data_IF_912292395856
#
_entry.id   IF_912292395856
#
_cell.length_a   1.000
_cell.length_b   1.000
_cell.length_c   1.000
_cell.angle_alpha   90.00
_cell.angle_beta   90.00
_cell.angle_gamma   90.00
#
_symmetry.space_group_name_H-M   'P 1'
#
loop_
_entity.id
_entity.type
_entity.pdbx_description
1 polymer ?
#
# COMPACT_ATOMS: atom_id res chain seq x y z
N UNK A 1 10.44 27.47 1.03
CA UNK A 1 9.33 26.71 0.65
C UNK A 1 9.41 25.15 0.47
N UNK A 2 8.57 24.42 0.92
CA UNK A 2 8.83 23.12 0.84
C UNK A 2 7.42 22.84 -0.25
N UNK A 3 7.20 22.02 -0.88
CA UNK A 3 5.73 21.30 -1.65
C UNK A 3 5.93 20.13 -1.55
N UNK A 4 5.10 19.28 -1.50
CA UNK A 4 4.58 17.58 -1.86
C UNK A 4 3.64 17.58 -3.20
N UNK A 5 4.39 16.78 -3.92
CA UNK A 5 3.79 16.72 -5.40
C UNK A 5 3.63 15.24 -5.50
N UNK A 6 2.67 14.97 -6.39
CA UNK A 6 2.31 13.13 -6.69
C UNK A 6 3.52 12.71 -7.24
N UNK A 7 4.29 11.71 -6.99
CA UNK A 7 5.29 11.25 -7.42
C UNK A 7 4.72 10.09 -8.59
N UNK A 8 3.27 9.11 -8.33
CA UNK A 8 3.55 7.82 -8.65
C UNK A 8 1.91 7.65 -8.09
N UNK A 9 1.32 6.94 -8.44
CA UNK A 9 0.08 5.68 -8.00
C UNK A 9 -0.23 4.65 -9.13
N UNK A 10 -0.49 4.03 -7.70
CA UNK A 10 -0.86 2.69 -8.01
C UNK A 10 -2.58 2.59 -8.27
N UNK A 11 -3.48 2.41 -9.20
CA UNK A 11 -5.11 3.34 -9.06
C UNK A 11 -5.30 1.83 -9.21
N UNK A 12 -6.37 1.98 -8.14
CA UNK A 12 -7.58 0.89 -7.66
C UNK A 12 -7.15 -0.63 -7.12
N UNK A 13 -5.93 -0.50 -6.67
CA UNK A 13 -5.31 -1.87 -6.64
C UNK A 13 -6.76 -2.97 -5.70
N UNK A 14 -6.41 -3.89 -5.41
CA UNK A 14 -7.45 -4.61 -4.70
C UNK A 14 -6.44 -5.52 -3.75
N UNK A 15 -7.04 -5.09 -2.16
CA UNK A 15 -6.43 -5.75 -1.15
C UNK A 15 -6.59 -7.35 -1.06
N UNK A 16 -5.76 -7.79 -1.33
CA UNK A 16 -5.76 -9.49 -0.95
C UNK A 16 -5.53 -9.91 0.02
N UNK A 17 -5.01 -9.17 0.97
CA UNK A 17 -5.05 -9.69 2.46
C UNK A 17 -5.08 -8.40 3.46
N UNK A 18 -5.26 -8.83 4.68
CA UNK A 18 -5.26 -7.69 5.61
C UNK A 18 -4.80 -8.51 7.51
N UNK A 19 -3.78 -8.08 7.45
CA UNK A 19 -2.77 -9.01 8.43
C UNK A 19 -2.62 -7.73 10.16
N UNK A 20 -3.66 -8.11 11.07
CA UNK A 20 -4.29 -7.04 12.02
C UNK A 20 -2.57 -7.30 12.87
N UNK A 21 -2.14 -8.36 12.95
CA UNK A 21 -0.97 -8.77 13.88
C UNK A 21 0.78 -8.25 13.27
N UNK A 22 0.77 -7.81 12.11
CA UNK A 22 1.88 -7.64 11.69
C UNK A 22 2.43 -6.33 11.87
N UNK A 23 3.56 -6.56 11.56
CA UNK A 23 4.04 -4.43 11.93
C UNK A 23 3.42 -3.60 11.21
N UNK A 24 3.33 -2.59 11.53
CA UNK A 24 2.45 -1.84 10.32
C UNK A 24 3.11 -1.41 8.91
N UNK A 25 2.73 -1.45 7.51
CA UNK A 25 3.21 -1.35 6.61
C UNK A 25 2.34 -1.76 5.29
N UNK A 26 2.18 -1.42 4.02
CA UNK A 26 1.80 -2.13 2.81
C UNK A 26 2.48 -3.00 2.55
N UNK A 27 2.35 -4.11 1.71
CA UNK A 27 3.07 -5.16 1.49
C UNK A 27 2.45 -5.39 -0.15
N UNK A 28 3.12 -4.81 -1.03
CA UNK A 28 2.72 -4.83 -2.48
C UNK A 28 3.75 -5.32 -3.43
N UNK A 29 2.77 -6.24 -4.51
CA UNK A 29 3.92 -6.99 -5.33
C UNK A 29 5.45 -6.08 -6.21
N UNK A 30 5.96 -6.43 -6.13
CA UNK A 30 7.54 -5.84 -6.54
C UNK A 30 7.11 -5.44 -7.84
N UNK A 31 6.38 -6.33 -8.82
CA UNK A 31 6.42 -5.59 -9.82
C UNK A 31 5.57 -4.14 -10.25
N UNK A 32 4.17 -4.45 -9.43
CA UNK A 32 3.91 -2.83 -9.32
C UNK A 32 4.19 -2.12 -8.75
N UNK A 33 5.71 -2.30 -7.74
CA UNK A 33 6.38 -0.85 -7.09
C UNK A 33 7.38 -0.66 -8.58
N UNK A 34 7.94 -1.59 -9.02
CA UNK A 34 8.41 -1.19 -10.34
C UNK A 34 7.86 -0.55 -11.61
N UNK A 35 6.65 -0.31 -11.59
CA UNK A 35 5.97 0.08 -12.48
C UNK A 35 5.42 1.21 -12.24
N UNK A 36 5.40 1.24 -10.95
CA UNK A 36 5.07 3.22 -10.66
C UNK A 36 6.28 3.32 -9.68
N UNK A 37 7.81 2.88 -10.00
CA UNK A 37 9.01 3.31 -9.48
C UNK A 37 9.03 3.97 -8.21
N UNK A 38 8.40 2.74 -7.21
CA UNK A 38 8.10 2.58 -5.71
C UNK A 38 9.72 1.56 -5.22
N UNK A 39 10.16 2.60 -4.12
CA UNK A 39 11.04 1.30 -3.39
C UNK A 39 11.15 0.71 -2.18
N UNK A 40 11.34 0.15 -1.48
CA UNK A 40 10.89 -0.47 -0.12
C UNK A 40 11.47 0.88 0.73
N UNK A 41 10.64 0.42 1.79
CA UNK A 41 10.52 1.67 2.75
C UNK A 41 9.79 3.39 2.30
N UNK A 42 9.21 3.01 1.13
CA UNK A 42 9.10 4.43 0.68
C UNK A 42 7.49 4.68 1.35
N UNK A 43 7.01 6.07 1.86
CA UNK A 43 6.07 6.67 2.59
C UNK A 43 5.35 6.64 1.42
N UNK A 44 4.29 5.85 1.32
CA UNK A 44 2.84 6.47 0.90
C UNK A 44 1.72 6.58 1.20
N UNK A 45 0.78 6.80 0.78
CA UNK A 45 -0.35 7.33 1.37
C UNK A 45 -1.23 6.29 0.48
N UNK A 46 -2.22 5.52 1.51
CA UNK A 46 -3.24 4.88 0.83
C UNK A 46 -4.96 5.22 1.48
N UNK A 47 -5.59 5.20 0.24
CA UNK A 47 -6.74 5.88 0.02
C UNK A 47 -7.59 4.71 -0.28
N UNK A 48 -8.54 4.84 0.84
CA UNK A 48 -9.85 3.41 0.58
C UNK A 48 -10.97 3.81 -0.31
N UNK A 49 -11.47 3.28 -1.56
CA UNK A 49 -12.50 3.66 -2.13
C UNK A 49 -13.76 3.47 -1.53
N UNK A 50 -14.11 2.43 -0.75
CA UNK A 50 -15.16 2.00 -0.39
C UNK A 50 -15.72 2.23 1.35
N UNK A 51 -14.72 3.38 1.67
CA UNK A 51 -14.84 3.87 3.35
C UNK A 51 -14.34 4.96 3.34
N UNK A 52 -13.75 5.64 2.37
CA UNK A 52 -12.82 6.83 2.47
C UNK A 52 -12.05 6.94 3.21
N UNK A 53 -11.27 6.07 3.83
CA UNK A 53 -10.35 5.93 5.03
C UNK A 53 -9.03 6.60 4.13
N UNK A 54 -8.19 7.55 4.90
CA UNK A 54 -6.58 7.92 4.10
C UNK A 54 -5.88 6.89 5.29
N UNK A 55 -4.75 7.17 4.97
CA UNK A 55 -3.71 6.35 6.18
C UNK A 55 -2.24 6.57 5.44
N UNK A 56 -1.25 7.16 6.48
CA UNK A 56 -0.01 6.95 5.62
C UNK A 56 0.84 6.04 6.30
N UNK A 57 1.25 5.36 5.25
CA UNK A 57 2.68 3.92 5.99
C UNK A 57 3.68 3.92 4.60
N UNK A 58 3.98 2.76 4.91
CA UNK A 58 5.62 2.35 4.39
C UNK A 58 5.12 1.15 3.25
N UNK A 59 6.33 1.11 2.23
CA UNK A 59 6.25 0.07 1.33
C UNK A 59 6.94 -1.05 1.85
N UNK A 60 6.45 -2.05 1.84
CA UNK A 60 7.51 -3.54 1.96
C UNK A 60 7.25 -4.58 0.37
N UNK A 61 8.03 -5.02 0.32
CA UNK A 61 8.38 -5.39 -1.00
C UNK A 61 7.67 -7.03 -1.11
N UNK A 62 6.56 -7.24 -1.89
CA UNK A 62 5.91 -8.49 -1.71
C UNK A 62 5.99 -9.14 -2.87
N UNK A 63 6.11 -10.59 -3.04
CA UNK A 63 6.55 -11.14 -3.83
C UNK A 63 6.27 -11.07 -5.45
N UNK A 64 7.19 -11.15 -6.30
CA UNK A 64 7.03 -10.56 -7.28
C UNK A 64 6.36 -11.25 -8.42
N UNK A 65 4.95 -10.61 -9.47
CA UNK A 65 4.56 -11.65 -9.80
C UNK A 65 2.92 -12.02 -9.23
N UNK A 66 3.13 -12.21 -7.98
CA UNK A 66 2.04 -12.73 -6.78
C UNK A 66 0.52 -11.40 -7.06
N UNK A 67 0.36 -10.68 -7.28
CA UNK A 67 -0.98 -9.43 -7.29
C UNK A 67 -1.07 -9.21 -6.00
N UNK A 68 -0.03 -9.41 -4.89
CA UNK A 68 -0.28 -8.83 -3.44
C UNK A 68 -0.52 -7.83 -2.77
N UNK A 69 -1.21 -7.47 -2.10
CA UNK A 69 -1.67 -6.09 -1.83
C UNK A 69 -1.99 -6.69 -0.37
N UNK A 70 -1.10 -6.16 0.86
CA UNK A 70 -1.86 -6.59 2.10
C UNK A 70 -1.44 -5.37 3.03
N UNK A 71 -2.37 -5.50 3.58
CA UNK A 71 -2.64 -3.88 4.42
C UNK A 71 -1.98 -5.08 6.14
N UNK A 72 -0.82 -4.32 6.51
CA UNK A 72 -0.15 -4.87 7.53
C UNK A 72 -0.20 -3.84 9.23
N UNK A 73 -0.71 -4.81 10.16
CA UNK A 73 -0.88 -3.89 11.50
C UNK A 73 -2.18 -3.23 11.96
N UNK A 74 -2.29 -1.80 12.05
CA UNK A 74 -3.17 -0.80 12.20
C UNK A 74 -3.49 -0.42 11.07
N UNK A 75 -3.22 -0.48 9.52
CA UNK A 75 -3.38 -0.22 8.27
C UNK A 75 -4.55 -1.23 8.17
N UNK A 76 -4.40 -2.56 8.57
CA UNK A 76 -5.66 -3.85 7.73
C UNK A 76 -6.87 -3.22 9.01
N UNK A 77 -7.26 -2.36 9.35
CA UNK A 77 -8.31 -1.68 10.45
C UNK A 77 -9.18 -0.24 9.26
N UNK A 78 -8.13 0.18 8.05
CA UNK A 78 -8.78 0.92 6.89
C UNK A 78 -8.94 0.38 6.03
N UNK A 79 -8.79 -0.88 5.78
CA UNK A 79 -9.40 -1.95 4.49
C UNK A 79 -9.62 -3.18 4.74
N UNK A 80 -10.40 -3.95 3.93
CA UNK A 80 -10.48 -5.51 3.94
C UNK A 80 -10.09 -6.07 2.80
N UNK A 81 -10.42 -7.05 2.65
CA UNK A 81 -9.76 -8.21 1.42
C UNK A 81 -10.89 -7.62 0.33
N UNK A 82 -10.71 -7.56 -1.15
CA UNK A 82 -11.59 -7.28 -2.12
C UNK A 82 -11.68 -5.63 -2.50
#
# INVERSE_FOLDING_TARGET
MNIAVLKSKVHRAVITEANLHYVGSLTLDEDLMDAANMIENEKVQVVNVNNGERLDTYLIKGKRGSGVCCLNGPAARRGMVG
#
